data_IF_030661089292
#
_entry.id   IF_030661089292
#
_cell.length_a   1.000
_cell.length_b   1.000
_cell.length_c   1.000
_cell.angle_alpha   90.00
_cell.angle_beta   90.00
_cell.angle_gamma   90.00
#
_symmetry.space_group_name_H-M   'P 1'
#
loop_
_entity.id
_entity.type
_entity.pdbx_description
1 polymer ?
#
# COMPACT_ATOMS: atom_id res chain seq x y z
N UNK A 1 42.66 -4.91 -14.63
CA UNK A 1 42.17 -3.34 -14.67
C UNK A 1 40.73 -3.77 -14.87
N UNK A 2 39.47 -3.47 -13.57
CA UNK A 2 38.49 -4.24 -13.75
C UNK A 2 37.81 -2.94 -13.98
N UNK A 3 37.30 -2.31 -15.61
CA UNK A 3 37.19 -1.77 -15.70
C UNK A 3 35.58 -0.93 -15.58
N UNK A 4 35.66 -0.01 -14.41
CA UNK A 4 34.17 0.63 -13.94
C UNK A 4 33.27 0.78 -14.82
N UNK A 5 32.42 0.01 -15.02
CA UNK A 5 31.17 0.36 -15.76
C UNK A 5 30.25 1.36 -14.88
N UNK A 6 30.30 2.59 -15.98
CA UNK A 6 29.37 3.49 -15.58
C UNK A 6 28.42 3.79 -16.18
N UNK A 7 27.98 3.03 -15.16
CA UNK A 7 26.18 3.05 -15.10
C UNK A 7 25.75 4.48 -15.33
N UNK A 8 24.97 4.43 -16.81
CA UNK A 8 24.63 6.11 -16.80
C UNK A 8 23.47 6.77 -15.71
N UNK A 9 23.14 7.58 -15.72
CA UNK A 9 22.25 8.22 -14.66
C UNK A 9 20.84 8.00 -14.99
N UNK A 10 21.05 7.63 -16.18
CA UNK A 10 19.55 7.61 -16.86
C UNK A 10 18.88 6.12 -16.76
N UNK A 11 19.61 5.21 -16.42
CA UNK A 11 18.95 3.56 -15.94
C UNK A 11 18.84 3.93 -14.76
N UNK A 12 19.10 4.48 -13.60
CA UNK A 12 18.83 4.55 -12.17
C UNK A 12 17.23 5.42 -11.63
N UNK A 13 16.85 5.52 -12.82
CA UNK A 13 15.89 6.67 -13.03
C UNK A 13 14.74 6.00 -13.79
N UNK A 14 14.32 5.09 -14.72
CA UNK A 14 13.82 4.39 -15.08
C UNK A 14 12.12 3.69 -14.02
N UNK A 15 10.87 3.97 -14.88
CA UNK A 15 10.26 3.79 -14.02
C UNK A 15 10.05 2.07 -14.36
N UNK A 16 10.12 0.94 -13.84
CA UNK A 16 9.44 -0.17 -14.37
C UNK A 16 7.73 -0.77 -14.91
N UNK A 17 7.24 0.06 -13.69
CA UNK A 17 5.98 -0.05 -13.91
C UNK A 17 5.21 0.58 -15.26
N UNK A 18 4.37 -0.16 -15.69
CA UNK A 18 4.01 0.27 -17.38
C UNK A 18 2.63 1.30 -16.71
N UNK A 19 2.26 1.99 -17.73
CA UNK A 19 1.69 3.40 -17.63
C UNK A 19 0.26 2.78 -17.07
N UNK A 20 -0.33 1.53 -18.02
CA UNK A 20 -1.36 0.89 -17.87
C UNK A 20 -1.70 0.65 -16.39
N UNK A 21 -1.01 0.04 -15.52
CA UNK A 21 -0.37 -0.50 -14.12
C UNK A 21 -1.20 1.01 -13.30
N UNK A 22 0.14 1.79 -13.40
CA UNK A 22 0.16 3.03 -12.58
C UNK A 22 -1.73 3.66 -12.96
N UNK A 23 -1.98 3.66 -14.30
CA UNK A 23 -3.25 4.50 -14.27
C UNK A 23 -4.42 3.50 -13.46
N UNK A 24 -4.20 2.29 -13.89
CA UNK A 24 -5.60 1.86 -12.82
C UNK A 24 -5.41 1.79 -11.40
N UNK A 25 -4.18 1.42 -10.79
CA UNK A 25 -3.63 1.87 -9.77
C UNK A 25 -4.20 2.96 -9.09
N UNK A 26 -4.36 4.61 -9.97
CA UNK A 26 -4.47 5.40 -9.71
C UNK A 26 -6.00 5.70 -9.73
N UNK A 27 -6.62 5.39 -10.38
CA UNK A 27 -8.10 5.31 -10.79
C UNK A 27 -8.77 4.83 -9.61
N UNK A 28 -8.04 3.34 -9.10
CA UNK A 28 -8.55 2.67 -7.75
C UNK A 28 -8.18 3.02 -6.90
N UNK A 29 -7.65 4.08 -6.43
CA UNK A 29 -7.27 4.72 -5.74
C UNK A 29 -8.21 5.96 -5.12
N UNK A 30 -8.41 6.66 -6.57
CA UNK A 30 -10.11 7.61 -6.54
C UNK A 30 -10.79 7.04 -6.22
N UNK A 31 -11.24 5.75 -6.82
CA UNK A 31 -12.34 5.19 -6.25
C UNK A 31 -12.57 4.34 -4.60
N UNK A 32 -11.12 4.46 -4.34
CA UNK A 32 -11.31 4.19 -2.83
C UNK A 32 -11.68 5.45 -2.19
N UNK A 33 -10.85 6.45 -2.00
CA UNK A 33 -10.68 7.91 -1.92
C UNK A 33 -12.24 8.65 -1.78
N UNK A 34 -12.74 8.42 -2.95
CA UNK A 34 -14.34 9.13 -3.28
C UNK A 34 -15.27 7.93 -2.68
N UNK A 35 -15.30 7.15 -2.93
CA UNK A 35 -16.16 5.83 -2.15
C UNK A 35 -16.35 5.73 -0.69
N UNK A 36 -15.15 6.02 0.32
CA UNK A 36 -14.71 6.11 1.16
C UNK A 36 -15.72 7.40 1.96
N UNK A 37 -15.25 8.57 1.20
CA UNK A 37 -15.91 9.81 1.55
C UNK A 37 -17.25 9.86 1.52
N UNK A 38 -18.06 9.13 0.35
CA UNK A 38 -19.12 9.17 0.18
C UNK A 38 -20.13 7.59 1.00
N UNK A 39 -19.16 7.09 1.64
CA UNK A 39 -19.92 5.53 2.46
C UNK A 39 -20.60 6.41 3.73
N UNK A 40 -19.85 7.25 4.47
CA UNK A 40 -20.69 8.04 5.80
C UNK A 40 -21.19 8.64 5.04
N UNK A 41 -22.95 8.70 4.69
CA UNK A 41 -24.23 9.18 4.84
C UNK A 41 -24.68 8.89 2.96
N UNK A 42 -24.72 10.27 2.80
CA UNK A 42 -25.88 10.29 1.60
C UNK A 42 -25.57 8.79 -0.08
N UNK A 43 -23.90 8.42 0.16
CA UNK A 43 -23.29 7.76 -0.96
C UNK A 43 -23.95 6.19 -0.65
N UNK A 44 -24.46 6.12 0.51
CA UNK A 44 -24.85 4.72 0.15
C UNK A 44 -24.20 3.23 -0.34
N UNK A 45 -24.81 2.84 -1.21
CA UNK A 45 -24.27 1.83 -2.05
C UNK A 45 -23.39 2.03 -2.89
N UNK A 46 -23.39 3.44 -3.33
CA UNK A 46 -22.72 3.92 -4.34
C UNK A 46 -21.18 3.99 -3.97
N UNK A 47 -21.17 4.63 -2.63
CA UNK A 47 -19.63 4.86 -1.57
C UNK A 47 -19.38 3.47 -1.76
N UNK A 48 -19.93 2.36 -1.60
CA UNK A 48 -19.20 0.99 -1.05
C UNK A 48 -18.71 0.90 -2.26
N UNK A 49 -19.71 0.58 -3.45
CA UNK A 49 -19.45 -0.07 -4.96
C UNK A 49 -18.18 0.53 -5.50
N UNK A 50 -17.84 1.94 -4.91
CA UNK A 50 -16.82 2.54 -5.43
C UNK A 50 -15.68 2.08 -4.42
N UNK A 51 -15.61 1.82 -3.67
CA UNK A 51 -14.56 1.84 -2.69
C UNK A 51 -14.15 -0.06 -2.70
N UNK A 52 -14.80 -0.99 -3.33
CA UNK A 52 -14.69 -1.99 -3.41
C UNK A 52 -14.44 -2.69 -4.86
N UNK A 53 -14.83 -1.51 -5.81
CA UNK A 53 -14.19 -1.92 -7.16
C UNK A 53 -13.05 -0.93 -7.24
N UNK A 54 -12.42 -0.14 -6.03
CA UNK A 54 -10.92 0.85 -6.19
C UNK A 54 -9.87 -0.38 -5.95
N UNK A 55 -10.53 -1.00 -4.72
CA UNK A 55 -9.64 -2.09 -4.06
C UNK A 55 -9.55 -3.41 -5.32
N UNK A 56 -10.37 -3.50 -6.10
CA UNK A 56 -10.13 -4.69 -7.15
C UNK A 56 -9.22 -4.03 -8.73
N UNK A 57 -9.42 -2.62 -8.38
CA UNK A 57 -8.17 -2.11 -9.67
C UNK A 57 -7.21 -2.26 -9.40
N UNK A 58 -6.99 -1.82 -7.44
CA UNK A 58 -5.62 -2.24 -7.48
C UNK A 58 -4.85 -3.84 -7.57
N UNK A 59 -5.90 -4.63 -7.21
CA UNK A 59 -5.52 -6.02 -7.76
C UNK A 59 -5.36 -6.13 -9.04
N UNK A 60 -6.25 -5.58 -9.98
CA UNK A 60 -6.00 -5.74 -11.59
C UNK A 60 -4.71 -5.18 -12.08
N UNK A 61 -3.84 -3.46 -11.36
CA UNK A 61 -2.72 -3.03 -11.31
C UNK A 61 -1.68 -3.99 -11.07
N UNK A 62 -1.35 -4.39 -9.87
CA UNK A 62 -0.49 -5.57 -9.67
C UNK A 62 -0.68 -6.75 -10.77
N UNK A 63 -1.46 -7.36 -10.89
CA UNK A 63 -1.76 -8.52 -12.09
C UNK A 63 -1.47 -8.17 -13.37
N UNK A 64 -1.83 -6.92 -13.76
CA UNK A 64 -0.66 -6.58 -14.99
C UNK A 64 0.28 -6.60 -15.36
N UNK A 65 1.05 -6.46 -13.78
CA UNK A 65 2.96 -6.37 -13.65
C UNK A 65 3.01 -7.82 -13.01
N UNK A 66 2.47 -9.01 -13.38
CA UNK A 66 2.59 -10.06 -12.03
C UNK A 66 3.74 -10.96 -12.67
N UNK A 67 4.02 -10.86 -14.09
CA UNK A 67 5.36 -11.66 -14.25
C UNK A 67 6.60 -10.92 -13.82
N UNK A 68 7.04 -9.30 -14.25
CA UNK A 68 7.85 -8.89 -14.00
C UNK A 68 8.13 -8.24 -12.32
N UNK A 69 6.82 -8.68 -11.49
CA UNK A 69 7.10 -8.17 -10.40
C UNK A 69 7.30 -10.02 -9.58
N UNK A 70 6.52 -10.87 -9.84
CA UNK A 70 6.94 -12.19 -9.31
C UNK A 70 8.60 -12.55 -9.65
N UNK A 71 9.68 -12.09 -10.89
CA UNK A 71 10.56 -12.19 -10.76
C UNK A 71 11.28 -11.43 -9.89
N UNK A 72 11.26 -10.04 -9.63
CA UNK A 72 11.65 -9.13 -8.69
C UNK A 72 11.06 -9.60 -7.14
N UNK A 73 10.33 -9.67 -7.11
CA UNK A 73 9.59 -9.50 -5.41
C UNK A 73 9.17 -11.11 -5.18
N UNK A 74 9.13 -12.11 -5.73
CA UNK A 74 8.85 -13.63 -5.99
C UNK A 74 7.16 -13.57 -5.76
N UNK A 75 6.78 -14.93 -6.62
CA UNK A 75 5.80 -15.41 -6.84
C UNK A 75 4.94 -15.25 -5.51
N UNK A 76 5.36 -15.80 -4.42
CA UNK A 76 4.29 -15.95 -3.62
C UNK A 76 4.03 -14.57 -3.40
N UNK A 77 4.97 -13.71 -2.70
CA UNK A 77 4.67 -11.85 -2.10
C UNK A 77 3.48 -11.33 -3.26
N UNK A 78 3.92 -11.74 -4.18
CA UNK A 78 3.17 -11.02 -5.41
C UNK A 78 1.65 -11.46 -4.77
N UNK A 79 1.15 -12.82 -5.15
CA UNK A 79 -0.25 -13.13 -4.71
C UNK A 79 -0.38 -12.91 -3.40
N UNK A 80 0.51 -12.93 -2.10
CA UNK A 80 -0.25 -12.20 -1.21
C UNK A 80 -0.49 -10.95 -1.07
N UNK A 81 -0.02 -10.12 -1.89
CA UNK A 81 -0.18 -8.95 -2.27
C UNK A 81 -1.71 -8.83 -2.91
N UNK A 82 -1.89 -9.37 -4.34
CA UNK A 82 -3.38 -9.57 -4.90
C UNK A 82 -4.38 -9.69 -3.62
N UNK A 83 -4.05 -10.43 -2.85
CA UNK A 83 -5.13 -11.61 -2.61
C UNK A 83 -5.46 -10.37 -0.80
N UNK A 84 -4.81 -9.98 -0.97
CA UNK A 84 -4.63 -8.26 0.35
C UNK A 84 -5.84 -7.55 -0.29
N UNK A 85 -5.91 -7.22 -1.30
CA UNK A 85 -6.31 -6.32 -1.99
C UNK A 85 -7.56 -6.64 -2.14
N UNK A 86 -7.86 -8.02 -2.76
CA UNK A 86 -9.17 -8.56 -2.92
C UNK A 86 -9.83 -8.77 -1.55
N UNK A 87 -8.81 -9.05 -0.69
CA UNK A 87 -9.94 -8.95 0.80
C UNK A 87 -10.23 -8.29 1.30
N UNK A 88 -9.97 -6.91 1.13
CA UNK A 88 -10.53 -5.42 0.86
C UNK A 88 -11.63 -5.05 0.08
N UNK A 89 -11.03 -5.46 -0.84
CA UNK A 89 -13.18 -5.37 -2.48
C UNK A 89 -13.32 -6.82 -1.39
N UNK A 90 -13.69 -7.67 -0.74
CA UNK A 90 -14.51 -8.47 -0.71
C UNK A 90 -15.14 -7.94 0.54
N UNK A 91 -14.42 -7.21 1.71
CA UNK A 91 -14.46 -6.92 2.80
C UNK A 91 -16.26 -5.79 2.68
N UNK A 92 -16.01 -5.00 1.71
CA UNK A 92 -17.47 -3.98 1.10
C UNK A 92 -18.50 -4.37 0.11
N UNK A 93 -18.13 -5.15 -0.20
CA UNK A 93 -19.42 -6.25 -1.09
C UNK A 93 -20.78 -6.52 -0.33
N UNK A 94 -20.60 -6.62 0.79
CA UNK A 94 -22.03 -6.64 1.68
C UNK A 94 -22.60 -5.17 1.69
N UNK A 95 -22.01 -4.40 1.60
CA UNK A 95 -22.49 -3.20 2.13
C UNK A 95 -22.78 -2.27 0.64
N UNK A 96 -22.02 -3.03 -0.50
CA UNK A 96 -22.54 -2.49 -1.45
C UNK A 96 -23.94 -2.51 -1.98
N UNK A 97 -24.04 -4.32 -1.53
CA UNK A 97 -25.57 -4.48 -2.05
C UNK A 97 -26.31 -3.88 -0.96
N UNK A 98 -26.56 -3.90 0.04
CA UNK A 98 -27.70 -3.52 1.06
C UNK A 98 -26.62 -2.64 2.05
N UNK A 99 -26.71 -1.22 1.87
CA UNK A 99 -25.90 -0.77 2.90
C UNK A 99 -26.11 -0.41 4.53
N UNK A 100 -27.63 -0.66 4.55
CA UNK A 100 -28.04 -1.02 6.11
C UNK A 100 -27.09 -1.87 6.95
N UNK A 101 -26.65 -3.06 6.53
CA UNK A 101 -25.91 -4.06 6.84
C UNK A 101 -24.90 -3.24 7.95
N UNK A 102 -24.16 -2.37 7.76
CA UNK A 102 -23.49 -1.74 8.31
C UNK A 102 -24.33 -1.40 9.59
N UNK A 103 -25.09 -1.25 10.12
CA UNK A 103 -26.04 -1.21 10.92
C UNK A 103 -25.72 -2.60 11.94
N UNK A 104 -25.72 -3.83 11.51
CA UNK A 104 -25.96 -5.21 11.88
C UNK A 104 -24.30 -5.20 11.98
N UNK A 105 -24.32 -5.63 13.67
CA UNK A 105 -22.83 -6.10 14.30
C UNK A 105 -22.13 -7.60 13.70
N UNK A 106 -22.81 -8.08 13.01
CA UNK A 106 -22.36 -9.83 12.36
C UNK A 106 -21.77 -9.19 11.03
N UNK A 107 -22.01 -8.16 10.30
CA UNK A 107 -21.70 -7.31 9.12
C UNK A 107 -20.53 -7.08 9.30
N UNK A 108 -20.52 -6.07 10.39
CA UNK A 108 -19.38 -4.69 11.02
C UNK A 108 -18.05 -5.96 11.03
N UNK A 109 -18.60 -7.32 11.89
CA UNK A 109 -17.54 -7.99 12.61
C UNK A 109 -16.88 -8.91 11.14
N UNK A 110 -17.63 -9.32 10.36
CA UNK A 110 -17.30 -9.61 8.80
C UNK A 110 -16.37 -8.27 8.69
N UNK A 111 -16.53 -7.33 7.88
CA UNK A 111 -15.74 -6.32 7.19
C UNK A 111 -14.71 -6.54 8.11
N UNK A 112 -14.58 -6.30 9.42
CA UNK A 112 -13.27 -6.02 10.36
C UNK A 112 -12.59 -7.19 10.27
N UNK A 113 -13.24 -8.57 10.41
CA UNK A 113 -12.62 -9.57 9.98
C UNK A 113 -11.34 -9.65 8.52
N UNK A 114 -12.04 -9.11 7.13
CA UNK A 114 -11.60 -9.36 6.14
C UNK A 114 -10.34 -8.30 6.14
N UNK A 115 -10.59 -7.38 6.74
CA UNK A 115 -9.93 -6.12 6.84
C UNK A 115 -8.29 -6.45 8.00
N UNK A 116 -8.72 -6.99 8.58
CA UNK A 116 -7.77 -8.16 9.33
C UNK A 116 -6.62 -8.88 8.53
N UNK A 117 -7.58 -9.93 7.81
CA UNK A 117 -6.94 -10.79 6.59
C UNK A 117 -5.91 -9.99 5.76
N UNK A 118 -6.35 -8.73 5.39
CA UNK A 118 -5.82 -8.37 4.09
C UNK A 118 -4.50 -7.82 4.73
N UNK A 119 -4.58 -6.56 6.11
CA UNK A 119 -3.47 -6.20 6.76
C UNK A 119 -2.26 -7.99 7.08
N UNK A 120 -2.74 -9.02 7.32
CA UNK A 120 -1.90 -10.03 7.58
C UNK A 120 -1.51 -10.33 6.23
N UNK A 121 -1.88 -10.54 5.09
CA UNK A 121 -1.54 -10.71 3.60
C UNK A 121 -0.65 -9.90 3.42
N UNK A 122 -0.81 -8.34 3.68
CA UNK A 122 -0.16 -7.52 3.13
C UNK A 122 1.49 -7.37 3.48
N UNK A 123 1.26 -7.64 4.93
CA UNK A 123 2.39 -8.09 5.71
C UNK A 123 3.24 -9.11 5.41
N UNK A 124 2.71 -10.04 4.75
CA UNK A 124 3.46 -11.42 4.47
C UNK A 124 3.75 -11.06 3.40
N UNK A 125 3.30 -10.59 2.22
CA UNK A 125 3.76 -9.88 0.97
C UNK A 125 5.06 -9.12 1.23
N UNK A 126 5.23 -8.17 2.27
CA UNK A 126 5.94 -7.14 2.41
C UNK A 126 7.33 -8.58 3.03
N UNK A 127 7.15 -9.07 3.94
CA UNK A 127 7.97 -10.03 4.60
C UNK A 127 8.54 -10.82 3.56
N UNK A 128 7.95 -11.68 3.20
CA UNK A 128 8.71 -12.06 1.68
C UNK A 128 9.19 -11.68 1.02
N UNK A 129 9.17 -10.50 0.44
CA UNK A 129 10.51 -9.33 -0.16
C UNK A 129 11.43 -9.42 0.37
N UNK A 130 11.34 -9.16 1.95
CA UNK A 130 12.60 -8.91 2.62
C UNK A 130 13.13 -10.04 2.64
N UNK A 131 12.73 -11.12 2.80
CA UNK A 131 13.41 -12.54 2.69
C UNK A 131 14.28 -12.72 1.85
N UNK A 132 13.09 -12.61 0.35
CA UNK A 132 13.95 -12.72 -0.72
C UNK A 132 14.45 -11.77 -1.68
N UNK A 133 15.35 -10.41 -1.05
CA UNK A 133 16.20 -9.84 -0.89
C UNK A 133 17.65 -10.20 -0.40
N UNK A 134 17.14 -10.26 0.73
CA UNK A 134 18.59 -11.13 1.36
C UNK A 134 19.33 -12.23 0.90
N UNK A 135 18.28 -13.42 0.29
CA UNK A 135 18.95 -14.23 -0.39
C UNK A 135 19.15 -13.97 -1.84
N UNK A 136 18.77 -13.11 -2.28
CA UNK A 136 19.51 -12.90 -3.54
C UNK A 136 20.74 -12.13 -3.11
N UNK A 137 20.89 -10.92 -2.12
CA UNK A 137 22.36 -10.72 -1.11
C UNK A 137 23.13 -12.00 -1.32
N UNK A 138 22.26 -12.67 -0.28
CA UNK A 138 23.79 -13.74 -0.50
C UNK A 138 24.43 -14.32 -1.51
N UNK A 139 23.40 -14.64 -2.19
CA UNK A 139 24.13 -15.49 -3.54
C UNK A 139 24.74 -14.48 -4.45
N UNK A 140 24.49 -12.66 -4.46
CA UNK A 140 25.46 -12.03 -5.07
C UNK A 140 27.11 -12.18 -4.54
N UNK A 141 26.73 -12.24 -3.10
CA UNK A 141 27.92 -12.17 -2.30
C UNK A 141 28.73 -13.34 -2.92
N UNK A 142 28.22 -14.65 -2.60
CA UNK A 142 28.73 -15.96 -2.96
C UNK A 142 29.20 -16.23 -5.12
N UNK A 143 28.52 -15.23 -5.41
CA UNK A 143 28.84 -15.36 -7.05
C UNK A 143 30.29 -14.53 -7.31
N UNK A 144 30.23 -13.39 -6.33
CA UNK A 144 30.94 -12.19 -6.44
C UNK A 144 32.50 -13.14 -5.93
N UNK A 145 32.24 -13.74 -4.93
CA UNK A 145 33.49 -14.51 -4.62
C UNK A 145 34.28 -15.63 -5.67
N UNK A 146 33.29 -16.29 -6.51
CA UNK A 146 33.56 -16.81 -7.81
C UNK A 146 33.82 -16.53 -8.85
N UNK A 147 34.26 -14.88 -9.04
CA UNK A 147 34.39 -14.30 -10.15
C UNK A 147 33.29 -14.80 -11.59
N UNK A 148 31.97 -15.11 -11.28
CA UNK A 148 31.46 -15.20 -12.20
C UNK A 148 29.82 -14.24 -12.17
N UNK A 149 30.17 -12.66 -12.08
CA UNK A 149 29.09 -11.71 -11.96
C UNK A 149 28.57 -12.00 -13.75
N UNK A 150 27.47 -12.28 -13.94
CA UNK A 150 27.01 -11.62 -15.15
C UNK A 150 26.43 -10.43 -15.06
N UNK A 151 26.38 -9.55 -16.02
CA UNK A 151 25.63 -8.42 -16.35
C UNK A 151 24.27 -8.55 -15.89
N UNK A 152 23.50 -9.60 -16.49
CA UNK A 152 21.85 -9.60 -16.04
C UNK A 152 21.57 -9.68 -14.51
N UNK A 153 22.26 -9.75 -13.42
CA UNK A 153 21.50 -9.61 -12.51
C UNK A 153 21.30 -8.90 -11.78
N UNK A 154 21.61 -7.50 -12.42
CA UNK A 154 21.38 -6.58 -11.63
C UNK A 154 19.88 -5.69 -12.42
N UNK A 155 18.76 -6.61 -12.71
CA UNK A 155 17.39 -6.13 -13.19
C UNK A 155 16.43 -7.02 -12.19
N UNK A 156 16.67 -7.82 -11.01
CA UNK A 156 15.84 -8.39 -10.32
C UNK A 156 16.31 -7.78 -9.02
N UNK A 157 16.71 -6.97 -8.92
CA UNK A 157 17.14 -6.38 -7.41
C UNK A 157 16.08 -5.71 -7.10
N UNK A 158 15.77 -5.93 -5.70
CA UNK A 158 14.79 -5.00 -4.87
C UNK A 158 15.35 -4.11 -4.43
N UNK A 159 15.33 -2.64 -4.80
CA UNK A 159 15.95 -1.48 -4.33
C UNK A 159 15.43 -1.56 -2.94
N UNK A 160 14.09 -1.01 -2.84
CA UNK A 160 13.70 -1.07 -1.44
C UNK A 160 14.61 -1.68 -0.15
N UNK A 161 15.03 -0.65 0.98
CA UNK A 161 15.75 -1.50 1.72
C UNK A 161 15.54 -2.58 2.65
N UNK A 162 15.85 -3.50 3.33
CA UNK A 162 15.22 -4.54 4.43
C UNK A 162 14.67 -3.60 5.54
N UNK A 163 15.36 -2.75 6.10
CA UNK A 163 14.42 -1.96 6.96
C UNK A 163 12.83 -1.42 6.39
N UNK A 164 13.19 -0.90 5.48
CA UNK A 164 11.96 -0.01 4.54
C UNK A 164 10.81 -1.16 4.48
N UNK A 165 10.85 -2.81 3.97
CA UNK A 165 10.06 -3.53 3.56
C UNK A 165 9.68 -4.17 5.00
N UNK A 166 10.46 -4.08 6.26
CA UNK A 166 10.46 -4.63 7.27
C UNK A 166 9.15 -4.16 8.43
N UNK A 167 9.64 -2.60 8.29
CA UNK A 167 8.95 -1.28 8.75
C UNK A 167 7.46 -1.28 8.07
N UNK A 168 7.42 -1.55 6.59
CA UNK A 168 6.12 -1.38 6.07
C UNK A 168 5.56 -3.00 6.19
N UNK A 169 6.37 -3.89 6.26
CA UNK A 169 5.07 -5.30 6.88
C UNK A 169 5.06 -5.26 8.40
N UNK A 170 5.84 -4.41 9.37
CA UNK A 170 5.16 -4.75 10.58
C UNK A 170 3.89 -3.62 10.74
N UNK A 171 4.07 -2.53 9.70
CA UNK A 171 2.70 -1.87 9.82
C UNK A 171 1.45 -2.49 9.02
N UNK A 172 1.39 -3.23 8.06
CA UNK A 172 0.35 -4.20 7.40
C UNK A 172 -0.06 -4.54 9.13
N UNK A 173 0.79 -5.83 9.84
CA UNK A 173 0.66 -6.91 10.39
C UNK A 173 0.06 -5.86 11.68
N UNK A 174 -0.08 -4.54 12.34
CA UNK A 174 -0.32 -4.06 13.29
C UNK A 174 -1.78 -3.30 12.69
N UNK A 175 -2.01 -3.39 11.57
CA UNK A 175 -3.10 -2.71 10.81
C UNK A 175 -4.04 -4.09 11.06
N UNK A 176 -3.36 -5.29 10.81
CA UNK A 176 -4.19 -6.87 10.65
C UNK A 176 -4.78 -6.75 12.55
N UNK A 177 -3.48 -6.40 13.33
CA UNK A 177 -4.02 -6.46 14.47
C UNK A 177 -4.81 -5.97 15.01
N UNK A 178 -5.04 -4.63 14.55
CA UNK A 178 -5.85 -3.71 15.35
C UNK A 178 -7.28 -3.41 14.84
N UNK A 179 -7.31 -4.01 13.69
CA UNK A 179 -8.89 -4.38 12.93
C UNK A 179 -9.60 -5.70 14.10
N UNK A 180 -8.68 -6.67 13.61
CA UNK A 180 -8.86 -8.19 14.67
C UNK A 180 -9.56 -7.67 16.27
N UNK A 181 -8.91 -6.91 16.54
CA UNK A 181 -9.19 -6.22 18.11
C UNK A 181 -10.49 -5.29 18.59
N UNK A 182 -11.08 -4.43 17.20
CA UNK A 182 -11.83 -4.18 17.47
C UNK A 182 -13.52 -5.06 17.19
N UNK A 183 -13.30 -6.29 16.75
CA UNK A 183 -14.56 -7.39 16.76
C UNK A 183 -14.95 -7.60 17.96
N UNK A 184 -14.61 -6.93 19.00
CA UNK A 184 -15.18 -7.39 20.79
C UNK A 184 -15.50 -5.73 20.64
N UNK A 185 -16.93 -5.37 21.04
CA UNK A 185 -17.49 -4.00 21.36
C UNK A 185 -17.26 -3.81 22.69
N UNK A 186 -16.05 -2.71 23.10
CA UNK A 186 -16.69 -1.70 24.16
C UNK A 186 -15.71 -2.52 25.25
N UNK A 187 -14.20 -2.06 25.89
CA UNK A 187 -13.51 -2.00 26.51
C UNK A 187 -12.11 -1.35 26.08
N UNK A 188 -10.96 -1.85 26.91
CA UNK A 188 -9.48 -1.17 26.68
C UNK A 188 -8.92 -1.84 25.69
N UNK A 189 -9.23 -2.79 24.78
CA UNK A 189 -9.34 -3.75 23.86
C UNK A 189 -9.36 -2.54 22.51
N UNK A 190 -10.42 -1.53 22.62
CA UNK A 190 -11.09 -0.46 21.25
C UNK A 190 -9.76 0.40 21.63
N UNK A 191 -9.43 0.74 22.73
CA UNK A 191 -8.53 1.89 22.61
C UNK A 191 -7.31 1.37 22.22
N UNK A 192 -6.39 0.26 22.53
CA UNK A 192 -4.95 -0.75 22.28
C UNK A 192 -5.43 -0.47 20.42
N UNK A 193 -6.96 -1.05 20.20
CA UNK A 193 -6.85 -1.39 18.71
C UNK A 193 -6.05 0.18 17.86
N UNK A 194 -7.04 1.32 18.26
CA UNK A 194 -6.91 2.82 17.55
C UNK A 194 -5.28 3.52 17.75
N UNK A 195 -4.91 2.81 18.99
CA UNK A 195 -2.96 3.24 19.35
C UNK A 195 -2.52 2.15 18.27
N UNK A 196 -2.43 1.30 17.75
CA UNK A 196 -2.14 0.17 17.09
C UNK A 196 -2.14 0.39 15.52
N UNK A 197 -3.37 1.10 15.19
CA UNK A 197 -3.63 1.65 14.12
C UNK A 197 -2.91 3.11 13.56
N UNK A 198 -2.81 3.77 14.42
CA UNK A 198 -2.07 4.97 14.17
C UNK A 198 -0.75 4.69 14.64
N UNK A 199 0.16 3.82 15.16
CA UNK A 199 1.01 3.33 15.00
C UNK A 199 1.29 2.56 13.51
N UNK A 200 0.98 2.08 12.95
CA UNK A 200 0.61 1.49 11.63
C UNK A 200 1.21 2.58 10.76
N UNK A 201 0.12 3.65 10.68
CA UNK A 201 0.37 4.71 9.80
C UNK A 201 1.39 5.50 9.93
N UNK A 202 1.90 5.36 11.41
CA UNK A 202 3.45 6.05 11.48
C UNK A 202 4.05 5.36 10.79
N UNK A 203 4.60 4.01 11.42
CA UNK A 203 5.43 2.90 10.84
C UNK A 203 5.89 2.98 9.34
N UNK A 204 4.29 3.17 8.54
CA UNK A 204 4.16 3.35 7.24
C UNK A 204 4.86 4.73 6.48
N UNK A 205 5.05 5.96 7.49
CA UNK A 205 5.55 6.92 7.01
C UNK A 205 7.31 6.97 7.41
N UNK A 206 7.41 6.66 8.46
CA UNK A 206 9.18 5.85 8.49
C UNK A 206 9.74 5.03 7.40
N UNK A 207 8.53 4.34 6.88
CA UNK A 207 9.62 3.46 6.08
C UNK A 207 9.30 4.31 4.50
N UNK A 208 8.23 4.92 4.05
CA UNK A 208 8.61 6.04 2.92
C UNK A 208 9.96 6.94 3.07
N UNK A 209 10.08 7.50 4.12
CA UNK A 209 10.59 8.53 4.40
C UNK A 209 12.40 8.07 4.99
N UNK A 210 12.41 6.40 5.31
CA UNK A 210 14.09 6.02 5.27
C UNK A 210 14.04 5.50 3.73
N UNK A 211 13.22 5.45 2.98
CA UNK A 211 13.36 5.16 1.96
C UNK A 211 13.31 6.73 0.74
N UNK A 212 13.56 7.80 1.22
CA UNK A 212 13.39 8.70 0.65
C UNK A 212 14.06 9.05 -0.77
N UNK A 213 15.47 9.04 -0.55
CA UNK A 213 16.49 9.50 -1.37
C UNK A 213 16.42 8.45 -3.02
N UNK A 214 16.19 7.62 -2.67
CA UNK A 214 15.83 6.11 -3.26
C UNK A 214 14.80 7.00 -4.20
N UNK A 215 13.72 6.58 -3.54
CA UNK A 215 12.46 6.83 -3.86
C UNK A 215 12.64 7.96 -4.86
N UNK A 216 12.61 9.41 -4.34
CA UNK A 216 13.13 10.62 -4.81
C UNK A 216 13.39 10.24 -6.05
N UNK A 217 14.30 9.58 -6.42
CA UNK A 217 15.46 9.94 -7.73
C UNK A 217 14.55 8.69 -9.10
N UNK A 218 13.98 7.95 -8.57
CA UNK A 218 13.16 6.67 -9.43
C UNK A 218 11.45 7.53 -9.41
N UNK A 219 10.75 7.79 -8.42
CA UNK A 219 9.21 8.05 -8.80
C UNK A 219 9.05 9.64 -8.73
N UNK A 220 9.96 10.20 -8.12
CA UNK A 220 10.12 12.04 -7.78
C UNK A 220 9.85 12.46 -6.33
N UNK A 221 10.52 13.63 -6.33
CA UNK A 221 10.44 13.96 -4.69
C UNK A 221 8.57 14.15 -4.29
N UNK A 222 8.13 14.78 -5.31
CA UNK A 222 6.92 15.32 -4.68
C UNK A 222 5.66 13.79 -4.43
N UNK A 223 6.04 13.07 -5.41
CA UNK A 223 5.16 11.62 -5.47
C UNK A 223 5.42 10.98 -4.24
N UNK A 224 7.28 10.91 -3.34
CA UNK A 224 7.08 10.43 -1.91
C UNK A 224 6.44 11.39 -0.78
N UNK A 225 6.78 12.65 -0.86
CA UNK A 225 6.21 13.19 0.07
C UNK A 225 4.55 13.63 0.44
N UNK A 226 4.39 13.35 -0.63
CA UNK A 226 2.30 13.20 -0.81
C UNK A 226 2.09 11.96 -0.45
N UNK A 227 3.06 10.48 -0.53
CA UNK A 227 2.73 9.40 0.09
C UNK A 227 3.07 9.41 1.89
N UNK A 228 3.98 10.06 1.99
CA UNK A 228 4.24 10.41 3.00
C UNK A 228 3.23 11.18 4.15
N UNK A 229 2.84 12.19 3.75
CA UNK A 229 1.66 13.25 3.68
C UNK A 229 0.48 12.71 4.22
N UNK A 230 0.33 11.51 3.42
CA UNK A 230 -0.97 10.82 3.43
C UNK A 230 -1.28 9.52 4.65
N UNK A 231 0.42 9.31 5.05
CA UNK A 231 0.18 8.36 5.86
C UNK A 231 0.43 9.41 7.50
N UNK A 232 0.91 10.31 7.42
CA UNK A 232 0.39 11.22 8.17
C UNK A 232 -0.77 11.50 8.86
N UNK A 233 -1.49 11.81 7.17
CA UNK A 233 -2.79 12.04 7.74
C UNK A 233 -3.35 11.40 8.44
N UNK A 234 -3.33 10.17 7.91
CA UNK A 234 -4.26 8.96 8.11
C UNK A 234 -4.60 8.12 9.97
N UNK A 235 -2.67 8.24 10.06
CA UNK A 235 -2.22 8.06 11.52
C UNK A 235 -3.05 9.44 12.28
N UNK A 236 -3.25 10.89 11.95
CA UNK A 236 -3.85 11.89 12.42
C UNK A 236 -5.53 11.75 12.83
N UNK A 237 -6.43 11.18 11.52
CA UNK A 237 -7.09 10.70 11.52
C UNK A 237 -8.07 9.40 12.69
N UNK A 238 -6.71 8.65 13.31
CA UNK A 238 -6.62 7.99 14.14
C UNK A 238 -6.87 8.34 15.49
N UNK A 239 -6.36 9.49 15.99
CA UNK A 239 -5.97 10.12 17.13
C UNK A 239 -7.61 10.38 18.36
N UNK A 240 -8.09 10.97 17.49
CA UNK A 240 -9.55 11.24 17.96
C UNK A 240 -10.32 10.03 18.51
N UNK A 241 -10.12 8.83 17.95
CA UNK A 241 -10.57 7.91 18.84
C UNK A 241 -9.93 7.49 19.79
N UNK A 242 -8.78 7.43 20.14
CA UNK A 242 -7.83 7.38 21.92
C UNK A 242 -8.46 8.19 22.89
N UNK A 243 -9.60 9.10 22.63
CA UNK A 243 -9.81 10.15 23.50
C UNK A 243 -11.45 9.41 23.67
N UNK A 244 -12.32 8.73 22.62
CA UNK A 244 -13.76 8.46 22.72
C UNK A 244 -13.55 6.86 22.51
N UNK A 245 -13.16 6.45 23.29
CA UNK A 245 -13.13 5.10 23.41
C UNK A 245 -14.83 4.51 23.96
N UNK A 246 -15.58 5.29 24.33
CA UNK A 246 -17.28 4.63 24.52
C UNK A 246 -17.60 4.70 23.50
N UNK A 247 -17.18 4.85 22.36
CA UNK A 247 -17.94 5.47 20.92
C UNK A 247 -19.53 6.54 20.73
N UNK A 248 -19.24 7.54 21.66
CA UNK A 248 -20.68 8.12 21.98
C UNK A 248 -19.99 9.38 20.97
N UNK A 249 -19.53 9.89 20.54
CA UNK A 249 -18.96 10.87 19.46
C UNK A 249 -18.71 10.55 18.06
N UNK A 250 -19.98 10.49 17.44
CA UNK A 250 -19.69 10.59 15.94
C UNK A 250 -18.56 11.18 15.43
N UNK A 251 -17.61 12.16 15.64
CA UNK A 251 -16.83 12.76 14.79
C UNK A 251 -15.59 12.08 14.75
N UNK A 252 -15.32 11.35 15.42
CA UNK A 252 -13.87 10.34 16.18
C UNK A 252 -13.77 9.56 14.80
N UNK A 253 -14.90 8.80 14.70
CA UNK A 253 -15.04 7.82 13.25
C UNK A 253 -15.34 8.95 12.00
N UNK A 254 -16.20 9.70 11.82
CA UNK A 254 -16.32 10.38 10.95
C UNK A 254 -14.78 11.07 10.77
N UNK A 255 -14.07 11.69 11.37
CA UNK A 255 -12.99 12.47 11.16
C UNK A 255 -12.01 11.15 10.44
N UNK A 256 -11.92 9.90 11.11
CA UNK A 256 -10.97 8.75 10.60
C UNK A 256 -11.44 8.72 9.00
N UNK A 257 -13.20 8.26 8.94
CA UNK A 257 -13.21 7.72 7.08
C UNK A 257 -13.48 8.96 6.66
N UNK A 258 -12.89 10.30 7.00
CA UNK A 258 -12.73 11.56 5.52
C UNK A 258 -11.28 11.35 5.62
N UNK A 259 -10.62 11.38 6.95
CA UNK A 259 -8.84 11.24 6.45
C UNK A 259 -8.48 10.34 5.86
N UNK A 260 -9.01 8.79 5.89
CA UNK A 260 -8.81 7.86 4.95
C UNK A 260 -9.32 8.47 3.58
N UNK A 261 -10.46 8.90 3.07
CA UNK A 261 -10.82 9.18 2.15
C UNK A 261 -9.39 10.32 1.33
N UNK A 262 -8.84 11.13 1.93
CA UNK A 262 -8.25 11.75 1.79
C UNK A 262 -6.92 11.52 1.77
N UNK A 263 -6.54 10.59 2.44
CA UNK A 263 -5.11 9.70 1.88
C UNK A 263 -5.13 9.07 0.85
N UNK A 264 -6.64 8.60 0.64
CA UNK A 264 -6.51 7.74 -1.12
C UNK A 264 -6.86 8.52 -1.74
N UNK A 265 -6.85 9.87 -2.14
CA UNK A 265 -6.77 10.99 -2.88
C UNK A 265 -5.66 11.79 -3.35
N UNK A 266 -4.40 11.71 -2.28
CA UNK A 266 -3.44 12.17 -2.00
C UNK A 266 -2.42 11.12 -2.57
N UNK A 267 -2.78 9.63 -2.62
CA UNK A 267 -2.23 8.71 -3.70
C UNK A 267 -2.39 8.41 -4.45
N UNK A 268 -3.52 8.53 -4.79
CA UNK A 268 -3.89 8.57 -5.89
C UNK A 268 -2.90 10.10 -6.98
N UNK A 269 -3.25 11.12 -6.42
CA UNK A 269 -2.48 12.19 -6.98
C UNK A 269 -1.10 11.83 -7.03
N UNK A 270 -0.46 11.14 -6.21
CA UNK A 270 0.81 10.72 -5.98
C UNK A 270 1.08 9.32 -7.25
N UNK A 271 0.64 8.59 -7.89
CA UNK A 271 0.29 7.87 -8.69
C UNK A 271 0.06 8.61 -9.86
N UNK A 272 -0.47 8.99 -10.10
CA UNK A 272 -0.61 10.01 -11.09
C UNK A 272 0.45 11.19 -11.51
N UNK A 273 1.19 11.76 -10.49
CA UNK A 273 2.44 12.10 -11.10
C UNK A 273 3.71 10.85 -11.70
N UNK A 274 3.32 9.96 -11.26
CA UNK A 274 4.46 8.80 -11.56
C UNK A 274 3.92 8.39 -12.85
N UNK A 275 2.79 8.13 -13.06
CA UNK A 275 2.48 7.81 -14.15
C UNK A 275 2.69 8.45 -15.41
N UNK A 276 2.36 10.50 -15.18
CA UNK A 276 2.81 11.47 -16.15
C UNK A 276 4.43 11.23 -16.24
N UNK A 277 5.19 10.90 -14.97
CA UNK A 277 6.66 10.81 -15.32
C UNK A 277 6.97 9.85 -16.37
N UNK A 278 6.31 8.55 -16.15
CA UNK A 278 6.40 7.43 -16.80
C UNK A 278 6.38 7.31 -18.27
N UNK A 279 4.82 8.57 -18.99
CA UNK A 279 4.50 8.60 -19.84
C UNK A 279 5.43 9.45 -20.57
N UNK A 280 6.33 10.73 -19.90
CA UNK A 280 7.34 11.68 -20.62
C UNK A 280 8.80 10.44 -20.71
N UNK A 281 9.24 9.67 -20.09
CA UNK A 281 9.94 8.79 -20.07
C UNK A 281 9.77 8.07 -21.37
N UNK A 282 8.87 7.50 -21.74
CA UNK A 282 8.43 6.78 -22.78
C UNK A 282 8.53 7.62 -24.39
N UNK A 283 7.58 8.84 -24.25
CA UNK A 283 7.77 9.74 -25.16
C UNK A 283 9.54 9.85 -25.67
N UNK A 284 10.10 10.25 -24.71
CA UNK A 284 11.90 10.63 -25.00
C UNK A 284 12.68 9.41 -25.48
N UNK A 285 12.29 8.02 -24.98
CA UNK A 285 12.49 6.68 -25.32
C UNK A 285 12.06 6.67 -27.24
N UNK A 286 10.90 6.97 -27.31
CA UNK A 286 10.45 7.23 -29.29
C UNK A 286 11.13 7.53 -29.79
N UNK A 287 12.17 8.92 -29.48
CA UNK A 287 12.29 10.46 -29.84
C UNK A 287 13.58 10.39 -30.44
N UNK A 288 14.37 8.72 -29.40
CA UNK A 288 15.91 8.87 -29.74
C UNK A 288 16.07 7.90 -30.73
#
# INVERSE_FOLDING_TARGET
>A
MASAVVVSDDERSTIHASFFALACACVGMVGVGVGTLLSPGVGGALGWTLHSLGWLLLSVAIIAHIEHLSNRLGRVAVVCGILAAVAQALADVPFALDPDRVLQMSWLNYYTVMWGVAGFLAAASLALVAVRKEKLMEQHIALGETGKFAVEDYQTTVHASFLTLMSGALACLLTGISQLMLINDGGSSALLAWVLLALSWVLTAVAIISHIEHLSMSIGRAAVWLGAAAAVLNALGAIPMFFDVTGDNSFGGELSWIMWGITCLVGALALAIVAMRRRAQDSRAAAA
#
